data_IF_770573488903
#
_entry.id   IF_770573488903
#
_cell.length_a   1.000
_cell.length_b   1.000
_cell.length_c   1.000
_cell.angle_alpha   90.00
_cell.angle_beta   90.00
_cell.angle_gamma   90.00
#
_symmetry.space_group_name_H-M   'P 1'
#
loop_
_entity.id
_entity.type
_entity.pdbx_description
1 polymer ?
#
# COMPACT_ATOMS: atom_id res chain seq x y z
N UNK A 1 10.03 5.98 -17.11
CA UNK A 1 9.21 6.59 -16.35
C UNK A 1 9.53 6.02 -14.88
N UNK A 2 10.48 7.49 -14.58
CA UNK A 2 10.78 7.44 -13.46
C UNK A 2 10.43 7.37 -12.16
N UNK A 3 8.85 7.37 -12.22
CA UNK A 3 7.78 7.92 -11.05
C UNK A 3 6.85 6.62 -10.77
N UNK A 4 7.20 5.47 -11.99
CA UNK A 4 5.96 4.63 -11.26
C UNK A 4 6.95 3.23 -10.89
N UNK A 5 5.57 2.65 -10.49
CA UNK A 5 6.08 0.99 -10.24
C UNK A 5 7.17 0.10 -11.22
N UNK A 6 7.84 -0.53 -10.62
CA UNK A 6 8.68 -1.04 -11.85
C UNK A 6 7.91 -2.41 -12.12
N UNK A 7 8.29 -2.91 -13.48
CA UNK A 7 7.79 -4.31 -13.71
C UNK A 7 7.73 -5.01 -12.91
N UNK A 8 8.86 -5.31 -12.35
CA UNK A 8 9.55 -6.07 -11.79
C UNK A 8 8.51 -5.98 -10.20
N UNK A 9 8.17 -5.33 -10.01
CA UNK A 9 7.21 -5.08 -8.49
C UNK A 9 5.95 -5.27 -8.90
N UNK A 10 5.31 -5.08 -10.08
CA UNK A 10 3.97 -5.10 -10.44
C UNK A 10 3.71 -6.56 -10.67
N UNK A 11 5.08 -7.64 -11.04
CA UNK A 11 5.20 -8.95 -11.67
C UNK A 11 4.70 -9.85 -10.12
N UNK A 12 5.37 -9.03 -9.36
CA UNK A 12 5.45 -9.67 -7.70
C UNK A 12 4.29 -9.64 -7.05
N UNK A 13 3.22 -8.35 -7.86
CA UNK A 13 2.43 -8.44 -7.08
C UNK A 13 1.29 -9.37 -7.31
N UNK A 14 1.43 -9.82 -8.55
CA UNK A 14 0.52 -10.76 -9.59
C UNK A 14 1.25 -11.70 -9.42
N UNK A 15 2.56 -12.70 -8.88
CA UNK A 15 2.76 -13.90 -8.72
C UNK A 15 2.51 -13.90 -7.37
N UNK A 16 2.07 -13.13 -6.59
CA UNK A 16 1.65 -13.41 -5.24
C UNK A 16 0.01 -13.53 -4.93
N UNK A 17 -0.96 -12.82 -5.63
CA UNK A 17 -2.10 -12.84 -5.56
C UNK A 17 -2.77 -13.31 -6.70
N UNK A 18 -2.55 -14.22 -7.78
CA UNK A 18 -2.69 -15.10 -8.32
C UNK A 18 -3.20 -15.96 -8.16
N UNK A 19 -2.70 -17.01 -7.36
CA UNK A 19 -2.96 -18.36 -6.95
C UNK A 19 -3.99 -17.88 -5.85
N UNK A 20 -3.97 -17.19 -4.97
CA UNK A 20 -5.03 -16.81 -4.28
C UNK A 20 -6.74 -16.34 -4.93
N UNK A 21 -6.51 -15.29 -6.13
CA UNK A 21 -7.91 -14.99 -6.83
C UNK A 21 -8.48 -16.13 -7.40
N UNK A 22 -7.49 -16.83 -8.16
CA UNK A 22 -7.44 -17.85 -8.43
C UNK A 22 -8.99 -18.98 -8.16
N UNK A 23 -9.13 -18.69 -6.51
CA UNK A 23 -10.18 -20.04 -5.84
C UNK A 23 -10.95 -18.80 -5.07
N UNK A 24 -10.70 -18.00 -4.75
CA UNK A 24 -11.47 -16.92 -3.98
C UNK A 24 -11.25 -15.43 -4.61
N UNK A 25 -13.11 -14.54 -4.53
CA UNK A 25 -13.03 -13.53 -5.11
C UNK A 25 -12.53 -12.62 -4.21
N UNK A 26 -11.47 -11.78 -4.35
CA UNK A 26 -10.72 -10.92 -3.35
C UNK A 26 -10.77 -9.41 -3.84
N UNK A 27 -10.73 -8.44 -2.53
CA UNK A 27 -10.92 -7.25 -2.84
C UNK A 27 -9.54 -6.78 -2.51
N UNK A 28 -8.99 -5.44 -3.19
CA UNK A 28 -8.17 -4.96 -2.64
C UNK A 28 -8.16 -3.77 -2.75
N UNK A 29 -7.67 -3.07 -1.68
CA UNK A 29 -7.28 -1.36 -1.69
C UNK A 29 -6.43 -0.86 -1.95
N UNK A 30 -6.31 -0.16 -2.93
CA UNK A 30 -4.75 1.12 -3.33
C UNK A 30 -4.99 2.48 -3.13
N UNK A 31 -4.13 2.50 -1.93
CA UNK A 31 -4.14 3.84 -1.19
C UNK A 31 -2.73 4.63 -2.07
N UNK A 32 -2.91 5.88 -2.95
CA UNK A 32 -1.84 6.50 -3.97
C UNK A 32 -2.32 5.94 -5.14
N UNK A 33 -2.83 6.72 -6.40
CA UNK A 33 -3.36 5.74 -7.36
C UNK A 33 -2.23 6.41 -8.39
N UNK A 34 -1.65 7.73 -8.17
CA UNK A 34 -1.00 8.67 -9.17
C UNK A 34 -1.70 7.97 -10.86
N UNK A 35 -0.80 7.70 -11.89
CA UNK A 35 -1.03 7.44 -13.43
C UNK A 35 -1.67 6.21 -13.71
N UNK A 36 -2.23 5.51 -12.16
CA UNK A 36 -3.13 3.89 -12.38
C UNK A 36 -2.05 2.05 -12.71
N UNK A 37 -0.97 2.72 -12.96
CA UNK A 37 0.05 1.97 -13.66
C UNK A 37 0.12 0.80 -13.07
N UNK A 38 0.02 0.50 -11.47
CA UNK A 38 -0.39 -0.61 -10.63
C UNK A 38 -1.67 -0.79 -10.57
N UNK A 39 -2.65 -0.06 -10.08
CA UNK A 39 -4.31 0.14 -10.83
C UNK A 39 -4.72 -1.02 -11.82
N UNK A 40 -3.89 -1.09 -13.16
CA UNK A 40 -4.15 -1.98 -13.98
C UNK A 40 -3.92 -3.24 -13.93
N UNK A 41 -2.73 -3.30 -12.97
CA UNK A 41 -2.08 -4.70 -12.61
C UNK A 41 -3.20 -5.43 -11.89
N UNK A 42 -3.60 -4.88 -10.29
CA UNK A 42 -4.29 -5.02 -10.36
C UNK A 42 -6.06 -5.30 -10.36
N UNK A 43 -6.51 -4.24 -11.66
CA UNK A 43 -7.84 -4.88 -11.61
C UNK A 43 -7.66 -6.15 -12.57
N UNK A 44 -6.05 -6.81 -13.51
CA UNK A 44 -5.92 -7.55 -13.87
C UNK A 44 -6.53 -9.07 -13.14
N UNK A 45 -6.22 -8.89 -11.76
CA UNK A 45 -5.60 -10.07 -10.85
C UNK A 45 -6.57 -9.40 -9.44
N UNK A 46 -7.47 -8.97 -9.25
CA UNK A 46 -8.53 -8.62 -8.18
C UNK A 46 -9.83 -8.95 -8.93
N UNK A 47 -10.83 -9.53 -8.00
CA UNK A 47 -11.94 -9.46 -8.22
C UNK A 47 -12.89 -7.95 -7.99
N UNK A 48 -12.46 -7.32 -7.08
CA UNK A 48 -12.48 -5.52 -7.11
C UNK A 48 -11.22 -5.16 -6.46
N UNK A 49 -11.24 -4.24 -7.05
CA UNK A 49 -10.29 -2.95 -6.95
C UNK A 49 -11.12 -1.40 -6.36
N UNK A 50 -10.42 -1.22 -5.49
CA UNK A 50 -10.80 0.36 -4.56
C UNK A 50 -9.79 1.23 -4.60
N UNK A 51 -9.44 1.98 -5.60
CA UNK A 51 -8.45 2.96 -5.71
C UNK A 51 -8.57 4.34 -5.09
N UNK A 52 -7.90 4.58 -4.37
CA UNK A 52 -8.17 6.06 -3.59
C UNK A 52 -6.57 6.58 -3.79
N UNK A 53 -6.91 8.29 -4.03
CA UNK A 53 -5.98 9.31 -4.32
C UNK A 53 -6.79 10.45 -3.73
N UNK A 54 -5.94 11.86 -3.04
CA UNK A 54 -5.86 12.89 -2.92
C UNK A 54 -6.84 13.42 -3.94
N UNK A 55 -5.64 13.22 -5.23
CA UNK A 55 -5.79 14.37 -6.24
C UNK A 55 -6.81 13.62 -7.16
N UNK A 56 -8.04 14.14 -7.69
CA UNK A 56 -8.71 13.79 -8.93
C UNK A 56 -7.98 13.60 -10.05
N UNK A 57 -7.50 14.96 -10.28
CA UNK A 57 -6.66 14.60 -11.73
C UNK A 57 -6.01 13.07 -12.11
N UNK A 58 -5.37 12.15 -11.06
CA UNK A 58 -4.80 11.09 -11.15
C UNK A 58 -5.96 9.98 -11.04
N UNK A 59 -6.64 10.49 -10.52
CA UNK A 59 -8.00 9.57 -10.62
C UNK A 59 -8.54 9.15 -11.91
N UNK A 60 -8.12 10.31 -12.46
CA UNK A 60 -9.31 10.52 -14.19
C UNK A 60 -7.93 9.82 -14.89
N UNK A 61 -6.66 9.81 -14.72
CA UNK A 61 -5.81 9.47 -15.27
C UNK A 61 -5.39 7.85 -15.59
N UNK A 62 -5.49 7.55 -14.40
CA UNK A 62 -5.73 5.96 -14.19
C UNK A 62 -7.00 5.05 -14.56
N UNK A 63 -8.38 6.08 -14.87
CA UNK A 63 -9.71 5.75 -15.20
C UNK A 63 -9.47 5.41 -16.68
N UNK A 64 -8.14 5.96 -17.24
CA UNK A 64 -8.04 5.94 -18.68
C UNK A 64 -6.94 4.78 -18.90
N UNK A 65 -5.92 4.46 -18.03
CA UNK A 65 -5.25 3.29 -18.00
C UNK A 65 -5.50 2.13 -18.01
N UNK A 66 -6.52 1.96 -17.12
CA UNK A 66 -7.71 0.68 -16.34
C UNK A 66 -8.70 0.42 -18.05
N UNK A 67 -8.52 1.13 -18.56
CA UNK A 67 -9.12 1.17 -19.95
C UNK A 67 -10.90 0.95 -19.69
N UNK A 68 -11.69 1.53 -18.54
CA UNK A 68 -12.55 1.30 -17.72
C UNK A 68 -13.32 -0.16 -17.41
N UNK A 69 -11.83 -0.39 -16.62
CA UNK A 69 -12.20 -2.11 -15.92
C UNK A 69 -13.41 -1.63 -15.05
N UNK A 70 -14.14 -2.66 -15.20
CA UNK A 70 -15.90 -2.61 -14.26
C UNK A 70 -15.68 -2.92 -13.18
N UNK A 71 -14.49 -3.29 -12.59
CA UNK A 71 -14.26 -3.67 -10.86
C UNK A 71 -13.10 -3.03 -10.37
N UNK A 72 -12.61 -1.69 -10.61
CA UNK A 72 -12.50 -0.90 -10.51
C UNK A 72 -13.36 0.44 -9.36
N UNK A 73 -13.39 0.77 -8.68
CA UNK A 73 -14.18 1.76 -8.14
C UNK A 73 -13.05 3.23 -7.89
N UNK A 74 -13.06 3.80 -8.29
CA UNK A 74 -12.06 5.09 -8.09
C UNK A 74 -12.55 5.81 -6.51
N UNK A 75 -11.92 6.61 -6.08
CA UNK A 75 -12.64 7.49 -4.53
C UNK A 75 -11.79 8.43 -4.41
N UNK A 76 -11.81 9.68 -4.26
CA UNK A 76 -10.81 10.43 -3.91
C UNK A 76 -10.78 11.10 -2.47
N UNK A 77 -9.94 11.10 -1.83
CA UNK A 77 -9.83 11.33 -0.50
C UNK A 77 -8.90 10.70 0.15
N UNK A 78 -7.90 11.68 1.26
CA UNK A 78 -7.35 11.21 2.29
C UNK A 78 -7.27 9.66 3.02
N UNK A 79 -6.19 9.14 2.92
CA UNK A 79 -6.28 7.52 4.00
C UNK A 79 -6.29 8.01 4.97
N UNK A 80 -5.41 9.00 5.10
CA UNK A 80 -5.07 9.44 6.59
C UNK A 80 -6.25 9.86 7.48
N UNK A 81 -7.29 10.08 6.67
CA UNK A 81 -8.28 11.03 7.32
C UNK A 81 -9.59 9.94 7.69
N UNK A 82 -10.24 10.23 8.34
CA UNK A 82 -11.66 9.70 8.83
C UNK A 82 -12.71 8.40 7.54
N UNK A 83 -11.97 8.84 6.23
CA UNK A 83 -12.43 8.13 5.58
C UNK A 83 -12.42 6.67 5.24
N UNK A 84 -11.66 5.95 5.74
CA UNK A 84 -11.91 4.33 5.98
C UNK A 84 -13.71 3.89 6.86
N UNK A 85 -13.90 4.80 6.71
CA UNK A 85 -15.40 4.51 7.33
C UNK A 85 -16.02 3.73 5.63
N UNK A 86 -15.50 4.47 4.87
CA UNK A 86 -16.03 3.39 3.09
C UNK A 86 -15.47 2.57 3.18
N UNK A 87 -14.37 2.31 3.64
CA UNK A 87 -13.56 0.68 3.52
C UNK A 87 -14.52 -0.37 4.67
N UNK A 88 -15.19 0.33 5.91
CA UNK A 88 -15.68 -0.66 6.78
C UNK A 88 -16.91 -1.29 6.51
N UNK A 89 -17.54 -0.56 5.28
CA UNK A 89 -18.61 -1.46 4.72
C UNK A 89 -18.71 -2.93 3.93
N UNK A 90 -16.98 -2.56 3.06
CA UNK A 90 -16.85 -3.49 2.09
C UNK A 90 -16.16 -4.67 3.04
N UNK A 91 -15.75 -5.42 2.05
CA UNK A 91 -15.06 -6.68 2.32
C UNK A 91 -13.57 -6.30 1.87
N UNK A 92 -12.38 -6.25 2.23
CA UNK A 92 -10.85 -5.59 1.84
C UNK A 92 -10.13 -7.10 2.47
N UNK A 93 -9.93 -7.71 1.76
CA UNK A 93 -8.72 -8.50 1.65
C UNK A 93 -6.88 -8.35 1.90
N UNK A 94 -7.01 -7.05 1.09
CA UNK A 94 -5.34 -6.69 0.73
C UNK A 94 -5.54 -5.34 0.45
N UNK A 95 -4.48 -4.81 0.98
CA UNK A 95 -3.92 -3.37 1.02
C UNK A 95 -2.46 -2.92 0.27
N UNK A 96 -2.41 -2.16 -0.66
CA UNK A 96 -1.81 -1.88 -1.59
C UNK A 96 -1.40 -0.57 -0.96
N UNK A 97 -0.56 0.38 -0.30
CA UNK A 97 0.17 1.42 0.38
C UNK A 97 1.10 1.78 -0.84
N UNK A 98 0.94 2.70 -1.43
CA UNK A 98 1.99 3.71 -2.47
C UNK A 98 1.56 5.34 -2.51
N UNK A 99 1.45 5.99 -1.10
CA UNK A 99 0.97 7.45 -1.52
C UNK A 99 2.05 8.18 -0.81
N UNK A 100 1.83 9.22 0.46
CA UNK A 100 3.05 9.33 0.98
C UNK A 100 3.87 8.91 2.03
N UNK A 101 4.96 9.30 1.37
CA UNK A 101 6.73 8.50 2.03
C UNK A 101 6.58 9.05 3.27
N UNK A 102 6.20 9.87 4.24
CA UNK A 102 6.52 10.62 5.55
C UNK A 102 6.22 8.90 6.50
N UNK A 103 6.82 9.07 7.37
CA UNK A 103 6.54 7.86 8.69
C UNK A 103 4.88 8.15 8.98
N UNK A 104 4.80 9.45 9.53
CA UNK A 104 3.53 9.30 10.19
C UNK A 104 2.08 9.04 9.42
N UNK A 105 2.55 9.39 7.75
CA UNK A 105 1.72 8.81 7.16
C UNK A 105 1.22 7.33 6.89
N UNK A 106 2.35 7.31 6.43
CA UNK A 106 2.49 5.55 6.46
C UNK A 106 2.18 4.91 7.70
N UNK A 107 2.41 4.69 8.71
CA UNK A 107 1.83 4.62 10.30
C UNK A 107 0.36 4.61 10.16
N UNK A 108 -0.41 5.99 9.62
CA UNK A 108 -1.68 6.03 10.08
C UNK A 108 -2.22 5.38 8.58
N UNK A 109 -1.44 5.05 7.45
CA UNK A 109 -2.75 4.16 6.70
C UNK A 109 -1.68 2.78 7.10
N UNK A 110 -1.13 2.62 7.57
CA UNK A 110 -0.94 0.76 8.09
C UNK A 110 -2.18 1.16 9.60
N UNK A 111 -2.22 1.95 10.10
CA UNK A 111 -3.40 1.87 11.09
C UNK A 111 -4.60 1.45 10.85
N UNK A 112 -5.19 2.11 10.32
CA UNK A 112 -6.30 2.41 9.43
C UNK A 112 -6.40 1.25 8.71
N UNK A 113 -5.46 0.54 7.98
CA UNK A 113 -6.18 -0.49 7.20
C UNK A 113 -5.92 -2.14 8.62
N UNK A 114 -5.01 -2.03 9.45
CA UNK A 114 -5.24 -2.88 10.59
C UNK A 114 -6.48 -2.93 11.29
N UNK A 115 -7.05 -1.87 11.17
CA UNK A 115 -8.38 -1.60 11.95
C UNK A 115 -9.80 -2.10 11.29
N UNK A 116 -9.59 -1.92 9.92
CA UNK A 116 -10.69 -3.31 8.83
C UNK A 116 -10.10 -4.69 9.24
N UNK A 117 -10.69 -5.13 10.03
CA UNK A 117 -10.33 -7.15 10.24
C UNK A 117 -10.55 -7.97 8.73
N UNK A 118 -11.05 -7.76 8.24
CA UNK A 118 -10.64 -8.33 6.71
C UNK A 118 -9.58 -8.32 6.02
N UNK A 119 -8.70 -7.50 6.31
CA UNK A 119 -7.22 -6.73 5.49
C UNK A 119 -6.37 -8.49 5.96
N UNK A 120 -5.71 -8.88 5.64
CA UNK A 120 -4.86 -10.16 5.35
C UNK A 120 -3.53 -9.97 5.21
N UNK A 121 -3.23 -9.33 3.70
CA UNK A 121 -2.23 -8.86 2.59
C UNK A 121 -1.58 -7.21 3.11
N UNK A 122 -0.46 -7.10 2.68
CA UNK A 122 -0.41 -5.37 2.54
C UNK A 122 1.14 -5.48 1.46
N UNK A 123 0.50 -4.62 0.51
CA UNK A 123 2.22 -4.54 0.29
C UNK A 123 2.66 -3.23 0.06
N UNK A 124 3.50 -2.99 0.45
CA UNK A 124 3.86 -0.97 0.27
C UNK A 124 5.05 -1.18 -0.92
N UNK A 125 4.91 0.25 -1.42
CA UNK A 125 5.87 0.78 -2.44
C UNK A 125 7.01 1.66 -1.53
N UNK A 126 8.05 2.03 -2.57
CA UNK A 126 8.64 3.01 -1.55
C UNK A 126 9.53 2.55 -0.63
N UNK A 127 9.66 1.55 -0.49
CA UNK A 127 10.48 0.74 1.03
C UNK A 127 11.74 1.04 0.69
N UNK A 128 12.36 1.84 0.07
CA UNK A 128 13.77 2.72 0.06
C UNK A 128 13.31 3.85 0.69
N UNK A 129 12.27 4.22 1.19
CA UNK A 129 12.27 5.98 1.51
C UNK A 129 12.08 5.62 3.24
N UNK A 130 12.94 6.02 3.64
CA UNK A 130 13.01 6.00 4.75
C UNK A 130 11.88 6.13 6.07
N UNK A 131 11.20 7.16 6.00
CA UNK A 131 9.91 6.91 6.62
C UNK A 131 8.78 5.83 6.19
N UNK A 132 8.87 5.37 5.15
CA UNK A 132 8.12 3.65 5.09
C UNK A 132 8.95 2.94 5.79
N UNK A 133 10.05 2.46 5.34
CA UNK A 133 11.18 1.60 6.16
C UNK A 133 10.49 1.63 8.21
N UNK A 134 10.67 2.36 8.33
CA UNK A 134 11.04 2.69 9.95
C UNK A 134 9.21 2.59 10.14
N UNK A 135 8.18 2.61 9.26
CA UNK A 135 7.01 2.52 9.55
C UNK A 135 5.80 1.40 9.79
N UNK A 136 6.97 0.88 8.60
CA UNK A 136 6.78 -1.20 8.82
C UNK A 136 7.45 -1.49 9.67
N UNK A 137 8.96 -1.17 9.65
CA UNK A 137 9.57 -1.78 11.04
C UNK A 137 8.68 -1.75 12.56
N UNK A 138 8.01 -0.99 12.64
CA UNK A 138 7.41 -0.63 14.03
C UNK A 138 6.41 -1.75 14.14
N UNK A 139 5.27 -1.88 13.37
CA UNK A 139 4.93 -3.20 12.90
C UNK A 139 4.90 -4.26 13.14
N UNK A 140 6.27 -4.15 12.49
CA UNK A 140 7.37 -5.73 12.35
C UNK A 140 7.44 -6.21 13.53
N UNK A 141 8.09 -5.62 14.51
CA UNK A 141 8.14 -5.52 15.65
C UNK A 141 7.73 -5.85 16.32
N UNK A 142 6.27 -5.45 16.75
CA UNK A 142 5.18 -5.52 17.34
C UNK A 142 4.58 -6.58 16.94
N UNK A 143 4.40 -7.69 15.76
CA UNK A 143 4.35 -8.73 15.45
C UNK A 143 2.92 -8.33 14.78
N UNK A 144 2.23 -7.21 14.17
CA UNK A 144 1.17 -6.32 13.78
C UNK A 144 1.60 -6.57 12.15
N UNK A 145 2.65 -7.04 11.88
CA UNK A 145 3.08 -7.47 10.37
C UNK A 145 3.67 -8.46 10.37
N UNK A 146 3.60 -9.45 9.21
CA UNK A 146 4.72 -10.93 9.65
C UNK A 146 4.75 -11.32 8.42
N UNK A 147 5.73 -12.15 8.36
CA UNK A 147 5.92 -12.68 6.95
C UNK A 147 6.49 -11.93 5.89
N UNK A 148 7.06 -10.47 6.49
CA UNK A 148 7.35 -9.85 5.12
C UNK A 148 8.31 -10.00 4.27
N UNK A 149 8.52 -9.99 3.23
CA UNK A 149 9.45 -10.46 2.18
C UNK A 149 9.22 -9.12 0.90
N UNK A 150 11.13 -9.02 0.65
CA UNK A 150 11.12 -8.05 0.03
C UNK A 150 10.60 -8.15 -1.94
N UNK A 151 9.85 -7.39 -2.17
CA UNK A 151 9.61 -7.34 -4.01
C UNK A 151 9.83 -6.14 -4.47
N UNK A 152 9.93 -6.30 -6.12
CA UNK A 152 10.07 -5.09 -7.05
C UNK A 152 12.07 -5.72 -7.09
N UNK A 153 12.58 -4.30 -7.42
CA UNK A 153 13.98 -4.18 -8.15
C UNK A 153 14.80 -4.09 -6.63
N UNK A 154 16.02 -3.99 -6.60
CA UNK A 154 17.29 -3.85 -5.27
C UNK A 154 17.16 -1.82 -6.12
N UNK A 155 17.61 -1.30 -5.20
CA UNK A 155 17.53 -0.18 -5.40
C UNK A 155 19.14 0.11 -5.38
N UNK A 156 19.72 0.88 -6.32
CA UNK A 156 21.38 0.83 -6.26
C UNK A 156 21.98 2.41 -5.73
N UNK A 157 21.03 2.57 -4.86
CA UNK A 157 21.39 4.30 -4.47
C UNK A 157 21.46 5.28 -5.09
N UNK A 158 20.94 5.32 -5.98
CA UNK A 158 20.82 6.48 -7.01
C UNK A 158 20.10 7.45 -6.33
N UNK A 159 20.62 9.20 -5.84
CA UNK A 159 20.25 9.80 -5.41
C UNK A 159 18.97 10.60 -6.15
N UNK A 160 17.69 9.93 -5.96
CA UNK A 160 16.11 10.74 -6.65
C UNK A 160 15.48 10.82 -5.86
N UNK A 161 15.08 10.39 -4.22
CA UNK A 161 14.13 10.90 -3.31
C UNK A 161 14.56 11.54 -2.26
N UNK A 162 14.48 13.08 -1.69
CA UNK A 162 14.54 13.95 -0.74
C UNK A 162 14.19 12.68 0.75
N UNK A 163 15.30 12.50 1.16
CA UNK A 163 15.56 12.24 2.28
C UNK A 163 16.10 10.75 2.40
N UNK A 164 16.99 10.32 1.11
CA UNK A 164 17.99 9.40 0.96
C UNK A 164 19.22 9.88 2.08
N UNK A 165 19.28 9.10 2.95
CA UNK A 165 20.58 8.42 4.06
C UNK A 165 21.43 7.49 2.89
N UNK A 166 22.34 8.23 1.94
CA UNK A 166 23.42 7.59 1.49
C UNK A 166 24.32 6.56 2.12
N UNK A 167 24.09 6.33 3.81
CA UNK A 167 25.04 5.57 4.46
C UNK A 167 24.61 4.24 4.92
N UNK A 168 23.49 3.57 4.55
CA UNK A 168 23.34 2.26 3.90
C UNK A 168 23.63 1.84 2.82
N UNK A 169 24.68 0.90 2.85
CA UNK A 169 25.36 0.19 1.49
C UNK A 169 24.22 -1.35 1.19
N UNK A 170 23.42 -1.09 2.08
CA UNK A 170 22.30 -2.29 1.80
C UNK A 170 21.48 -1.89 0.81
N UNK A 171 21.72 -3.04 -0.23
CA UNK A 171 20.31 -3.07 -1.63
C UNK A 171 19.18 -2.72 -0.86
N UNK A 172 18.23 -1.74 -0.79
CA UNK A 172 17.10 -2.35 -0.42
C UNK A 172 15.96 -2.47 -1.40
N UNK A 173 15.12 -3.45 -1.10
CA UNK A 173 14.21 -3.33 -2.17
C UNK A 173 13.24 -2.27 -2.50
N UNK A 174 12.82 -2.16 -3.97
CA UNK A 174 11.49 -1.35 -4.21
C UNK A 174 10.15 -1.39 -3.03
N UNK A 175 9.90 -2.55 -2.70
CA UNK A 175 8.71 -2.92 -2.08
C UNK A 175 8.77 -4.03 -1.01
N UNK A 176 7.95 -3.80 -0.29
CA UNK A 176 7.86 -4.81 0.88
C UNK A 176 6.09 -5.38 0.37
N UNK A 177 6.07 -7.06 0.83
CA UNK A 177 5.15 -7.34 1.19
C UNK A 177 4.62 -8.37 2.72
N UNK A 178 3.82 -8.00 2.96
CA UNK A 178 3.55 -8.43 4.69
C UNK A 178 2.41 -9.19 4.86
N UNK A 179 2.37 -10.33 5.74
CA UNK A 179 0.95 -10.36 6.10
C UNK A 179 0.64 -10.22 7.15
N UNK A 180 -1.09 -9.90 7.49
CA UNK A 180 -1.72 -9.70 9.06
C UNK A 180 -0.80 -10.50 10.25
N UNK A 181 0.21 -9.92 11.21
CA UNK A 181 0.06 -10.83 12.33
C UNK A 181 -1.33 -10.41 13.26
N UNK A 182 -0.72 -11.94 14.27
CA UNK A 182 -1.60 -11.52 15.53
C UNK A 182 -1.24 -10.19 15.71
N UNK A 183 -2.27 -9.43 16.60
CA UNK A 183 -2.11 -8.06 17.49
C UNK A 183 -2.01 -8.52 18.80
N UNK A 184 -0.47 -8.84 19.32
CA UNK A 184 -0.74 -8.92 20.55
C UNK A 184 -0.52 -7.40 20.84
N UNK A 185 -1.25 -7.45 22.00
CA UNK A 185 -1.44 -5.94 22.61
C UNK A 185 -1.23 -5.10 22.51
N UNK A 186 -1.87 -4.29 20.97
CA UNK A 186 -1.81 -2.87 20.45
C UNK A 186 -2.62 -2.20 21.98
N UNK A 187 -1.33 -1.50 22.88
CA UNK A 187 -2.51 -0.85 24.27
C UNK A 187 -3.21 0.06 23.09
N UNK A 188 -4.62 0.27 23.30
CA UNK A 188 -5.22 1.14 23.31
C UNK A 188 -5.15 2.76 22.58
N UNK A 189 -4.09 2.97 23.24
CA UNK A 189 -3.06 4.38 22.78
C UNK A 189 -2.97 4.65 21.67
N UNK A 190 -3.08 3.90 20.50
CA UNK A 190 -2.58 4.11 19.30
C UNK A 190 -4.07 3.87 18.34
N UNK A 191 -5.09 3.51 18.85
CA UNK A 191 -6.52 3.34 18.52
C UNK A 191 -7.03 5.13 18.02
N UNK A 192 -6.55 5.88 19.11
CA UNK A 192 -7.09 7.28 19.70
C UNK A 192 -6.20 8.77 19.31
N UNK A 193 -4.91 7.99 19.04
CA UNK A 193 -4.81 9.41 18.28
C UNK A 193 -4.86 9.74 17.19
N UNK A 194 -6.06 10.58 16.62
CA UNK A 194 -6.29 11.36 15.89
C UNK A 194 -4.78 12.11 15.52
N UNK A 195 -4.27 11.95 14.70
CA UNK A 195 -2.87 12.85 14.17
C UNK A 195 -3.72 14.28 13.18
N UNK A 196 -3.95 15.16 13.98
CA UNK A 196 -4.78 16.44 13.30
C UNK A 196 -3.08 16.91 12.56
N UNK A 197 -3.46 16.75 10.88
CA UNK A 197 -1.94 17.16 9.91
C UNK A 197 -2.82 18.48 9.97
N UNK A 198 -2.13 19.53 10.07
CA UNK A 198 -1.91 20.95 9.94
C UNK A 198 -1.31 21.43 8.43
#
# INVERSE_FOLDING_TARGET
NLYTTTHLFKRHLAQYFCPMTASQQLTVAEIGVFHGHSTAVLAAVFHQVIAVDVEESYLRLASLQTNGSRNVVFLTGDSGADRWHAFRSNRIDAVVIDADHRYESVLADISNALSVKTVKHFAFHDYQAAGVRQAIAEFEERGALVNCQAIGSGWDGSAWYDGWNAETETKVSEGRLCRRGKLGNLAPSFVNKTFYVY
#
